data_IF_941529568876
#
_entry.id   IF_941529568876
#
_cell.length_a   1.000
_cell.length_b   1.000
_cell.length_c   1.000
_cell.angle_alpha   90.00
_cell.angle_beta   90.00
_cell.angle_gamma   90.00
#
_symmetry.space_group_name_H-M   'P 1'
#
loop_
_entity.id
_entity.type
_entity.pdbx_description
1 polymer ?
#
# COMPACT_ATOMS: atom_id res chain seq x y z
N UNK A 1 -15.04 7.88 -9.67
CA UNK A 1 -14.70 6.27 -9.39
C UNK A 1 -15.77 6.33 -8.14
N UNK A 2 -16.38 4.93 -8.04
CA UNK A 2 -17.37 4.64 -6.95
C UNK A 2 -16.55 4.47 -5.79
N UNK A 3 -17.59 4.66 -5.02
CA UNK A 3 -16.84 4.15 -3.56
C UNK A 3 -16.30 2.78 -3.34
N UNK A 4 -14.94 2.69 -2.21
CA UNK A 4 -14.54 1.11 -2.18
C UNK A 4 -15.93 0.12 -1.91
N UNK A 5 -15.36 -0.71 -2.03
CA UNK A 5 -16.68 -2.16 -2.01
C UNK A 5 -16.11 -2.60 -0.95
N UNK A 6 -15.05 -2.40 -0.23
CA UNK A 6 -14.18 -2.87 1.01
C UNK A 6 -13.83 -1.64 1.90
N UNK A 7 -14.39 -1.91 2.95
CA UNK A 7 -13.82 -0.88 3.76
C UNK A 7 -12.59 -0.95 4.08
N UNK A 8 -11.54 0.21 4.06
CA UNK A 8 -10.12 -0.22 4.85
C UNK A 8 -10.10 0.08 6.05
N UNK A 9 -9.57 -0.78 6.67
CA UNK A 9 -9.33 -1.12 8.46
C UNK A 9 -8.89 0.53 8.95
N UNK A 10 -9.19 1.15 9.84
CA UNK A 10 -8.49 2.02 10.95
C UNK A 10 -7.91 1.91 11.23
N UNK A 11 -6.66 2.58 10.97
CA UNK A 11 -5.11 2.41 11.98
C UNK A 11 -5.58 1.74 13.41
N UNK A 12 -6.58 2.87 14.27
CA UNK A 12 -6.66 2.01 15.28
C UNK A 12 -7.41 1.28 16.19
N UNK A 13 -8.17 0.35 14.62
CA UNK A 13 -8.75 -0.78 15.28
C UNK A 13 -7.83 -2.11 14.36
N UNK A 14 -6.28 -2.07 14.07
CA UNK A 14 -5.27 -2.88 13.35
C UNK A 14 -5.12 -3.54 14.41
N UNK A 15 -5.21 -5.00 13.79
CA UNK A 15 -4.87 -6.40 14.79
C UNK A 15 -3.35 -6.19 15.41
N UNK A 16 -3.32 -6.58 16.26
CA UNK A 16 -1.94 -6.94 16.81
C UNK A 16 -0.53 -7.21 15.99
N UNK A 17 -0.65 -8.19 14.97
CA UNK A 17 0.29 -8.23 13.93
C UNK A 17 0.27 -7.49 12.98
N UNK A 18 -0.23 -6.66 12.46
CA UNK A 18 -0.57 -5.18 11.65
C UNK A 18 -0.02 -4.30 12.09
N UNK A 19 -0.19 -3.72 13.22
CA UNK A 19 -0.04 -2.47 13.90
C UNK A 19 1.58 -2.20 14.23
N UNK A 20 2.88 -2.90 14.17
CA UNK A 20 4.30 -2.29 13.92
C UNK A 20 3.84 -2.07 12.68
N UNK A 21 3.32 -2.28 11.58
CA UNK A 21 3.84 -1.96 10.08
C UNK A 21 3.06 -0.82 9.83
N UNK A 22 1.26 -0.67 10.44
CA UNK A 22 1.10 0.57 10.56
C UNK A 22 2.02 1.95 11.24
N UNK A 23 2.64 1.64 12.30
CA UNK A 23 2.89 2.50 13.03
C UNK A 23 4.37 2.85 12.41
N UNK A 24 5.06 2.12 11.27
CA UNK A 24 5.99 1.96 10.42
C UNK A 24 5.59 3.29 9.33
N UNK A 25 4.70 2.90 8.98
CA UNK A 25 4.09 3.98 7.99
C UNK A 25 3.91 5.42 7.91
N UNK A 26 2.86 5.36 9.26
CA UNK A 26 2.65 6.40 9.98
C UNK A 26 3.78 7.64 10.46
N UNK A 27 5.22 6.49 11.14
CA UNK A 27 6.05 7.70 11.14
C UNK A 27 6.94 8.21 9.83
N UNK A 28 6.76 7.12 8.98
CA UNK A 28 7.88 7.49 7.63
C UNK A 28 7.21 8.06 6.77
N UNK A 29 6.14 8.40 6.44
CA UNK A 29 5.09 8.76 5.81
C UNK A 29 3.95 9.69 6.14
N UNK A 30 3.76 9.80 7.27
CA UNK A 30 2.85 10.32 7.68
C UNK A 30 1.11 9.73 7.53
N UNK A 31 1.38 8.86 6.20
CA UNK A 31 0.09 7.81 6.22
C UNK A 31 0.29 6.52 6.23
N UNK A 32 -1.03 5.82 5.97
CA UNK A 32 -0.87 4.11 5.78
C UNK A 32 -1.86 4.03 4.10
N UNK A 33 -0.53 3.86 3.04
CA UNK A 33 -1.94 3.81 2.12
C UNK A 33 -3.00 3.03 1.93
N UNK A 34 -4.00 2.98 1.38
CA UNK A 34 -5.68 2.78 1.38
C UNK A 34 -5.28 1.03 1.03
N UNK A 35 -4.75 1.08 0.20
CA UNK A 35 -4.46 -0.26 -0.26
C UNK A 35 -3.93 -1.24 0.92
N UNK A 36 -2.64 -1.01 1.81
CA UNK A 36 -2.81 -1.51 2.45
C UNK A 36 -3.72 -1.98 3.89
N UNK A 37 -4.69 -0.99 4.17
CA UNK A 37 -5.52 -0.53 4.87
C UNK A 37 -6.34 -1.66 4.71
N UNK A 38 -6.76 -2.12 3.52
CA UNK A 38 -7.88 -2.91 3.06
C UNK A 38 -6.86 -3.94 3.22
N UNK A 39 -5.30 -4.58 2.66
CA UNK A 39 -5.28 -5.87 2.71
C UNK A 39 -5.06 -6.38 4.14
N UNK A 40 -4.80 -5.23 4.69
CA UNK A 40 -4.88 -5.78 6.46
C UNK A 40 -5.93 -6.34 7.21
N UNK A 41 -7.10 -6.73 6.45
CA UNK A 41 -7.97 -7.57 6.82
C UNK A 41 -7.46 -9.04 7.09
N UNK A 42 -6.49 -9.24 6.63
CA UNK A 42 -6.18 -10.50 5.93
C UNK A 42 -4.24 -10.47 6.33
N UNK A 43 -4.00 -10.22 7.60
CA UNK A 43 -2.73 -9.86 8.24
C UNK A 43 -1.34 -10.25 7.36
N UNK A 44 -1.65 -11.86 7.15
CA UNK A 44 -0.27 -12.46 6.58
C UNK A 44 -0.32 -12.13 4.92
N UNK A 45 -1.16 -11.99 4.15
CA UNK A 45 -1.49 -11.11 2.91
C UNK A 45 -0.90 -10.28 3.06
N UNK A 46 -0.76 -8.92 4.17
CA UNK A 46 -0.57 -7.92 4.33
C UNK A 46 0.90 -7.91 4.21
N UNK A 47 1.44 -8.95 4.97
CA UNK A 47 3.25 -8.57 4.97
C UNK A 47 3.68 -9.00 4.16
N UNK A 48 2.99 -10.25 3.06
CA UNK A 48 4.08 -10.92 1.82
C UNK A 48 3.71 -9.62 0.82
N UNK A 49 2.36 -8.96 0.84
CA UNK A 49 2.40 -7.97 -0.15
C UNK A 49 3.75 -7.16 -0.26
N UNK A 50 3.84 -6.39 1.03
CA UNK A 50 4.62 -5.17 1.47
C UNK A 50 5.92 -6.10 1.13
N UNK A 51 6.24 -7.03 1.36
CA UNK A 51 7.49 -7.75 0.88
C UNK A 51 7.89 -7.76 -0.76
N UNK A 52 6.49 -8.19 -1.18
CA UNK A 52 6.81 -8.06 -2.86
C UNK A 52 6.78 -6.46 -3.40
N UNK A 53 6.47 -5.80 -2.80
CA UNK A 53 6.08 -4.63 -3.30
C UNK A 53 7.48 -3.72 -2.92
N UNK A 54 7.85 -3.86 -2.06
CA UNK A 54 9.27 -3.68 -1.68
C UNK A 54 10.68 -3.91 -2.57
N UNK A 55 10.45 -5.43 -3.34
CA UNK A 55 11.19 -5.61 -4.66
C UNK A 55 10.91 -5.23 -5.61
N UNK A 56 9.99 -5.25 -6.46
CA UNK A 56 9.51 -4.28 -7.30
C UNK A 56 9.89 -3.27 -7.75
N UNK A 57 9.28 -2.45 -6.28
CA UNK A 57 9.92 -0.76 -6.25
C UNK A 57 11.16 -0.47 -5.81
N UNK A 58 12.01 -1.39 -5.09
CA UNK A 58 13.40 -0.65 -4.95
C UNK A 58 14.01 -1.42 -5.32
N UNK A 59 13.91 -2.44 -6.28
CA UNK A 59 15.05 -3.72 -6.71
C UNK A 59 14.92 -3.51 -8.04
N UNK A 60 16.16 -4.28 -8.55
CA UNK A 60 16.42 -4.52 -10.07
C UNK A 60 17.39 -3.37 -11.20
N UNK A 61 16.71 -3.13 -12.51
CA UNK A 61 17.49 -2.83 -13.29
C UNK A 61 16.62 -1.17 -13.60
N UNK A 62 15.38 -0.84 -13.55
CA UNK A 62 14.78 -0.10 -13.71
C UNK A 62 14.67 0.73 -12.82
N UNK A 63 14.98 1.70 -12.67
CA UNK A 63 15.18 3.23 -11.53
C UNK A 63 13.86 2.94 -10.26
N UNK A 64 13.80 3.39 -9.50
CA UNK A 64 12.87 3.62 -8.80
C UNK A 64 12.01 4.73 -8.85
N UNK A 65 12.60 5.92 -9.11
CA UNK A 65 11.37 7.08 -9.89
C UNK A 65 11.13 6.98 -11.25
N UNK A 66 11.58 6.07 -12.39
CA UNK A 66 10.55 5.37 -13.69
C UNK A 66 9.01 4.73 -12.89
N UNK A 67 9.53 4.02 -11.91
CA UNK A 67 8.74 3.11 -11.53
C UNK A 67 7.55 3.55 -10.98
N UNK A 68 7.56 5.02 -10.50
CA UNK A 68 6.88 4.95 -9.68
C UNK A 68 6.09 6.18 -10.73
N UNK A 69 6.47 7.08 -11.77
CA UNK A 69 6.23 7.33 -12.87
C UNK A 69 5.37 6.50 -13.71
N UNK A 70 5.69 5.70 -14.21
CA UNK A 70 4.97 4.31 -14.45
C UNK A 70 3.60 3.83 -13.84
N UNK A 71 3.42 4.12 -12.42
CA UNK A 71 3.02 3.68 -11.70
C UNK A 71 1.45 4.50 -11.73
N UNK A 72 2.33 5.79 -11.68
CA UNK A 72 1.05 7.17 -11.34
C UNK A 72 0.52 6.98 -13.17
N UNK A 73 0.97 6.77 -13.84
CA UNK A 73 0.62 7.06 -15.62
C UNK A 73 -0.64 5.65 -15.93
N UNK A 74 -0.19 4.49 -14.86
CA UNK A 74 -1.06 3.56 -15.13
C UNK A 74 -2.38 3.86 -14.03
N UNK A 75 -2.03 4.22 -13.35
CA UNK A 75 -3.28 4.63 -12.45
C UNK A 75 -3.96 5.76 -13.11
N UNK A 76 -3.48 6.87 -13.70
CA UNK A 76 -4.38 7.59 -14.23
C UNK A 76 -4.48 7.44 -15.46
N UNK A 77 -4.27 6.29 -15.98
CA UNK A 77 -5.28 5.66 -17.29
C UNK A 77 -6.21 4.48 -17.20
N UNK A 78 -6.33 4.32 -16.12
CA UNK A 78 -7.23 3.20 -15.20
C UNK A 78 -8.28 4.14 -14.27
N UNK A 79 -7.92 5.28 -14.27
CA UNK A 79 -8.94 6.92 -13.43
C UNK A 79 -9.17 5.99 -12.42
N UNK A 80 -7.80 5.95 -11.42
CA UNK A 80 -7.57 5.70 -10.20
C UNK A 80 -7.93 7.42 -9.89
N UNK A 81 -8.99 6.93 -8.74
CA UNK A 81 -9.14 8.34 -7.75
C UNK A 81 -8.02 8.79 -6.46
N UNK A 82 -7.35 7.47 -6.32
CA UNK A 82 -6.17 7.04 -5.62
C UNK A 82 -4.90 7.37 -5.72
#
# INVERSE_FOLDING_TARGET
MADPRITPLAPDAAPAEVRPIFETYLRERGNIPNMFRTVALRPNHLRTLIAHFRTVMNEGTVPPLLKELLWVRISHLNRCRY
#
